data_IF_900355472952
#
_entry.id   IF_900355472952
#
_cell.length_a   1.000
_cell.length_b   1.000
_cell.length_c   1.000
_cell.angle_alpha   90.00
_cell.angle_beta   90.00
_cell.angle_gamma   90.00
#
_symmetry.space_group_name_H-M   'P 1'
#
loop_
_entity.id
_entity.type
_entity.pdbx_description
1 polymer ?
#
# COMPACT_ATOMS: atom_id res chain seq x y z
N UNK A 1 26.66 4.13 15.32
CA UNK A 1 25.50 4.19 16.37
C UNK A 1 24.20 4.08 15.24
N UNK A 2 23.17 3.31 15.69
CA UNK A 2 22.03 3.36 14.44
C UNK A 2 20.80 4.89 15.38
N UNK A 3 20.54 5.63 15.15
CA UNK A 3 20.06 6.69 15.47
C UNK A 3 18.44 6.37 15.40
N UNK A 4 17.95 6.18 16.20
CA UNK A 4 16.45 5.73 15.91
C UNK A 4 15.20 6.76 17.24
N UNK A 5 14.08 6.85 16.79
CA UNK A 5 13.27 8.00 17.35
C UNK A 5 11.49 6.79 17.63
N UNK A 6 11.80 6.77 18.75
CA UNK A 6 10.23 6.22 19.30
C UNK A 6 9.10 7.35 19.40
N UNK A 7 7.99 6.79 18.84
CA UNK A 7 6.67 7.45 18.67
C UNK A 7 5.67 6.55 19.47
N UNK A 8 5.34 6.28 20.37
CA UNK A 8 3.61 5.68 20.82
C UNK A 8 3.46 6.74 21.56
N UNK A 9 1.99 6.74 22.07
CA UNK A 9 1.33 7.26 23.09
C UNK A 9 1.84 6.93 24.64
N UNK A 10 2.14 5.54 24.66
CA UNK A 10 2.32 5.22 25.74
C UNK A 10 3.63 5.63 26.41
N UNK A 11 4.24 5.85 27.01
CA UNK A 11 5.22 6.00 27.63
C UNK A 11 5.99 4.72 28.52
N UNK A 12 5.08 3.73 28.75
CA UNK A 12 5.85 2.85 29.19
C UNK A 12 6.59 1.80 28.26
N UNK A 13 5.60 1.87 26.91
CA UNK A 13 5.88 1.31 25.55
C UNK A 13 7.14 2.29 25.29
N UNK A 14 7.36 3.28 24.91
CA UNK A 14 8.65 4.13 24.77
C UNK A 14 10.11 3.61 25.80
N UNK A 15 9.26 3.20 27.21
CA UNK A 15 10.61 3.11 27.81
C UNK A 15 11.13 1.75 27.84
N UNK A 16 10.49 0.88 27.59
CA UNK A 16 10.36 -0.49 27.28
C UNK A 16 11.28 -0.82 25.85
N UNK A 17 10.78 0.18 24.55
CA UNK A 17 11.47 0.05 23.41
C UNK A 17 13.05 0.50 23.57
N UNK A 18 13.20 1.83 23.95
CA UNK A 18 14.67 2.09 24.75
C UNK A 18 15.33 1.65 25.52
N UNK A 19 14.75 0.73 25.79
CA UNK A 19 15.55 -0.47 26.91
C UNK A 19 16.03 -1.43 26.07
N UNK A 20 15.54 -1.66 24.80
CA UNK A 20 15.65 -2.78 24.46
C UNK A 20 16.61 -2.48 23.12
N UNK A 21 16.36 -1.29 22.59
CA UNK A 21 17.24 -0.53 21.76
C UNK A 21 18.27 0.36 22.49
N UNK A 22 19.09 -0.15 22.76
CA UNK A 22 20.17 0.20 24.13
C UNK A 22 21.87 0.52 22.99
N UNK A 23 22.59 1.54 23.56
CA UNK A 23 24.10 1.48 22.84
C UNK A 23 24.36 0.68 23.32
N UNK A 24 24.39 -0.34 23.85
CA UNK A 24 25.26 -1.72 24.01
C UNK A 24 24.91 -2.73 22.89
N UNK A 25 23.51 -2.51 22.18
CA UNK A 25 23.44 -2.95 21.19
C UNK A 25 23.35 -2.42 19.48
N UNK A 26 24.30 -0.78 19.88
CA UNK A 26 24.88 -0.02 18.98
C UNK A 26 23.28 1.01 18.74
N UNK A 27 22.48 1.12 19.40
CA UNK A 27 21.18 2.24 18.97
C UNK A 27 21.72 3.14 19.84
N UNK A 28 21.07 4.33 19.29
CA UNK A 28 20.60 5.91 20.05
C UNK A 28 19.42 6.04 19.83
N UNK A 29 18.78 6.03 20.84
CA UNK A 29 17.44 7.06 20.92
C UNK A 29 17.44 8.66 20.89
N UNK A 30 17.56 8.80 20.01
CA UNK A 30 17.45 10.67 19.51
C UNK A 30 16.16 11.21 19.74
N UNK A 31 14.95 10.83 20.15
CA UNK A 31 13.86 11.52 20.53
C UNK A 31 12.59 10.34 20.77
N UNK A 32 12.18 10.90 21.40
CA UNK A 32 10.74 9.97 22.30
C UNK A 32 9.36 11.12 21.96
N UNK A 33 8.76 11.01 21.34
CA UNK A 33 7.28 11.53 20.53
C UNK A 33 6.14 10.89 21.19
N UNK A 34 4.77 11.66 22.08
CA UNK A 34 3.93 11.09 22.48
C UNK A 34 2.76 10.79 21.31
N UNK A 35 3.05 11.54 20.18
CA UNK A 35 2.28 11.21 18.82
C UNK A 35 2.64 11.92 17.61
N UNK A 36 1.83 11.46 16.59
CA UNK A 36 1.77 11.77 15.00
C UNK A 36 2.31 13.48 15.08
N UNK A 37 1.67 14.02 15.81
CA UNK A 37 2.57 15.57 15.63
C UNK A 37 3.23 16.02 15.93
N UNK A 38 3.81 15.42 17.13
CA UNK A 38 5.37 15.78 18.07
C UNK A 38 6.72 15.29 16.29
N UNK A 39 5.85 14.11 16.59
CA UNK A 39 6.88 13.29 15.30
C UNK A 39 7.42 13.95 13.97
N UNK A 40 6.00 14.68 13.58
CA UNK A 40 6.26 15.21 12.24
C UNK A 40 7.15 16.49 12.74
N UNK A 41 6.79 17.72 13.90
CA UNK A 41 7.62 18.44 13.99
C UNK A 41 9.17 18.70 14.01
N UNK A 42 9.50 17.41 14.82
CA UNK A 42 10.34 17.41 15.42
C UNK A 42 11.60 16.48 14.97
N UNK A 43 10.78 15.77 14.34
CA UNK A 43 11.99 14.40 13.43
C UNK A 43 12.55 14.64 12.34
N UNK A 44 11.65 15.49 11.72
CA UNK A 44 12.75 15.96 10.10
C UNK A 44 14.42 16.85 10.91
N UNK A 45 14.60 17.41 12.00
CA UNK A 45 15.59 18.39 12.40
C UNK A 45 16.65 17.48 13.14
N UNK A 46 15.92 16.02 13.47
CA UNK A 46 17.00 15.12 14.38
C UNK A 46 17.50 14.29 12.98
N UNK A 47 17.13 13.66 12.11
CA UNK A 47 17.41 12.74 10.95
C UNK A 47 17.63 11.78 11.41
N UNK A 48 16.71 10.99 12.03
CA UNK A 48 17.06 9.41 13.02
C UNK A 48 17.05 8.81 11.50
N UNK A 49 18.00 7.47 11.65
CA UNK A 49 18.32 6.12 10.49
C UNK A 49 16.76 5.79 10.54
N UNK A 50 15.75 5.48 11.60
CA UNK A 50 14.60 4.85 11.86
C UNK A 50 13.82 5.41 12.80
N UNK A 51 12.43 5.19 12.38
CA UNK A 51 11.27 5.73 13.17
C UNK A 51 10.69 4.71 13.90
N UNK A 52 10.68 4.49 15.00
CA UNK A 52 9.63 3.54 15.21
C UNK A 52 8.26 4.16 15.41
N UNK A 53 7.65 3.91 14.67
CA UNK A 53 5.80 4.54 14.49
C UNK A 53 4.67 3.85 15.27
N UNK A 54 4.01 3.93 16.02
CA UNK A 54 2.59 3.29 16.50
C UNK A 54 1.64 3.87 15.56
N UNK A 55 0.56 3.28 15.46
CA UNK A 55 -0.73 3.36 14.92
C UNK A 55 -1.38 4.01 15.37
N UNK A 56 -1.90 3.53 16.49
CA UNK A 56 -2.79 4.34 17.35
C UNK A 56 -2.46 5.25 18.21
N UNK A 57 -2.86 6.77 18.06
CA UNK A 57 -2.19 7.98 18.45
C UNK A 57 -3.06 8.59 18.60
N UNK A 58 -3.49 9.71 19.52
CA UNK A 58 -3.95 11.01 19.52
C UNK A 58 -3.41 12.01 18.54
N UNK A 59 -4.55 12.97 18.29
CA UNK A 59 -3.92 13.89 17.67
C UNK A 59 -3.76 13.95 16.07
N UNK A 60 -3.03 12.97 15.98
CA UNK A 60 -2.64 12.76 14.37
C UNK A 60 -1.72 11.37 14.69
N UNK A 61 -2.65 10.14 13.92
CA UNK A 61 -2.28 8.87 13.99
C UNK A 61 -1.11 8.69 13.39
N UNK A 62 -0.40 7.40 13.78
CA UNK A 62 0.91 6.78 12.39
C UNK A 62 0.94 6.70 11.25
N UNK A 63 -0.20 6.70 10.58
CA UNK A 63 -0.25 6.32 9.05
C UNK A 63 -0.14 7.62 8.47
N UNK A 64 -0.78 8.89 9.05
CA UNK A 64 -1.00 9.75 8.86
C UNK A 64 0.65 10.74 9.10
N UNK A 65 1.15 10.64 9.84
CA UNK A 65 2.15 10.92 10.21
C UNK A 65 3.29 10.02 9.61
N UNK A 66 3.33 9.33 9.14
CA UNK A 66 4.10 8.46 8.20
C UNK A 66 4.21 9.15 6.80
N UNK A 67 2.58 9.36 6.33
CA UNK A 67 2.76 10.14 5.17
C UNK A 67 3.18 11.23 4.92
N UNK A 68 3.34 12.13 5.98
CA UNK A 68 3.92 13.39 6.02
C UNK A 68 5.27 13.47 6.01
N UNK A 69 5.84 12.43 6.53
CA UNK A 69 7.03 12.19 7.31
C UNK A 69 8.10 11.69 5.65
N UNK A 70 7.11 10.86 5.49
CA UNK A 70 7.88 10.43 3.67
C UNK A 70 7.51 11.09 2.64
N UNK A 71 6.58 11.76 2.44
CA UNK A 71 5.95 13.06 1.77
C UNK A 71 7.57 14.45 1.79
N UNK A 72 8.47 14.01 3.04
CA UNK A 72 8.95 15.26 2.94
C UNK A 72 10.47 15.35 1.96
N UNK A 73 11.27 16.38 1.43
CA UNK A 73 12.17 16.29 0.57
C UNK A 73 13.46 15.62 1.35
N UNK A 74 13.73 15.00 2.51
CA UNK A 74 13.93 14.39 3.01
C UNK A 74 13.95 12.89 3.85
N UNK A 75 12.85 12.22 3.27
CA UNK A 75 12.04 11.06 3.58
C UNK A 75 13.02 10.38 4.69
N UNK A 76 11.55 10.11 5.71
CA UNK A 76 12.59 9.11 7.05
C UNK A 76 11.95 7.22 6.59
N UNK A 77 12.79 7.05 7.26
CA UNK A 77 12.13 5.72 7.36
C UNK A 77 11.26 5.22 8.59
N UNK A 78 10.45 4.75 8.08
CA UNK A 78 9.48 4.01 9.25
C UNK A 78 8.71 2.70 9.06
N UNK A 79 9.54 2.26 10.74
CA UNK A 79 8.65 0.89 11.06
C UNK A 79 7.52 1.19 11.84
N UNK A 80 6.51 0.36 11.02
CA UNK A 80 5.59 0.44 12.18
C UNK A 80 5.27 -0.22 12.96
N UNK A 81 4.52 0.45 14.34
CA UNK A 81 4.66 -1.35 15.33
C UNK A 81 2.94 -0.84 15.50
N UNK A 82 2.45 -2.23 15.76
CA UNK A 82 0.93 -2.38 16.09
C UNK A 82 0.30 -3.51 17.24
N UNK A 83 -0.58 -3.09 18.01
CA UNK A 83 -0.72 -4.59 18.58
C UNK A 83 -1.85 -5.54 17.64
N UNK A 84 -2.51 -5.19 16.74
CA UNK A 84 -3.03 -5.70 15.77
C UNK A 84 -2.33 -6.25 14.62
N UNK A 85 -2.64 -6.80 13.63
CA UNK A 85 -2.39 -7.54 12.74
C UNK A 85 -3.57 -7.17 11.63
N UNK A 86 -4.97 -5.72 11.86
CA UNK A 86 -5.70 -5.70 11.01
C UNK A 86 -5.02 -5.49 9.34
N UNK A 87 -5.77 -5.65 8.42
CA UNK A 87 -5.80 -5.83 7.41
C UNK A 87 -5.54 -4.23 7.23
N UNK A 88 -6.66 -3.38 7.48
CA UNK A 88 -6.89 -1.78 7.25
C UNK A 88 -5.75 -1.24 7.80
N UNK A 89 -4.79 -1.78 8.57
CA UNK A 89 -3.30 -0.87 9.30
C UNK A 89 -2.15 -1.29 8.44
N UNK A 90 -2.25 -2.58 8.20
CA UNK A 90 -1.00 -3.31 7.51
C UNK A 90 -1.17 -2.52 6.11
N UNK A 91 -2.09 -2.42 5.20
CA UNK A 91 -2.24 -1.44 4.07
C UNK A 91 -2.02 -0.31 4.12
N UNK A 92 -3.02 0.50 5.17
CA UNK A 92 -2.37 1.60 5.45
C UNK A 92 -0.81 2.11 5.40
N UNK A 93 -0.01 1.20 6.22
CA UNK A 93 1.33 1.78 6.44
C UNK A 93 2.01 1.37 5.02
N UNK A 94 1.62 0.27 4.60
CA UNK A 94 2.49 0.20 3.55
C UNK A 94 2.21 1.09 2.36
N UNK A 95 0.69 1.90 2.20
CA UNK A 95 0.45 2.71 0.84
C UNK A 95 0.77 4.27 1.40
N UNK A 96 1.07 4.33 2.87
CA UNK A 96 2.35 5.56 3.84
C UNK A 96 2.79 5.68 2.80
N UNK A 97 3.77 4.49 2.77
CA UNK A 97 5.04 3.96 2.63
C UNK A 97 6.20 3.64 3.55
N UNK A 98 5.96 3.12 4.39
CA UNK A 98 6.78 2.75 5.54
C UNK A 98 7.57 1.92 4.85
N UNK A 99 8.80 1.85 5.66
CA UNK A 99 9.98 0.83 5.24
C UNK A 99 9.68 -0.59 5.87
N UNK A 100 8.97 -0.90 7.06
CA UNK A 100 8.43 -1.95 7.43
C UNK A 100 7.47 -2.39 8.40
N UNK A 101 7.16 -3.07 8.96
CA UNK A 101 5.80 -3.68 9.87
C UNK A 101 5.95 -4.75 11.11
N UNK A 102 5.93 -4.72 11.92
CA UNK A 102 6.28 -5.49 13.12
C UNK A 102 5.10 -5.39 14.26
N UNK A 103 4.91 -6.51 14.87
CA UNK A 103 3.64 -6.71 15.84
C UNK A 103 4.47 -6.32 16.91
N UNK A 104 3.82 -5.54 18.25
CA UNK A 104 4.34 -5.11 19.65
C UNK A 104 4.60 -6.47 20.78
N UNK A 105 4.24 -7.60 19.96
CA UNK A 105 4.23 -8.82 21.12
C UNK A 105 5.53 -9.52 20.08
N UNK A 106 5.97 -8.90 19.29
CA UNK A 106 7.51 -9.77 18.71
C UNK A 106 8.74 -9.70 19.52
N UNK A 107 9.61 -10.87 19.84
CA UNK A 107 10.77 -10.83 20.22
C UNK A 107 11.50 -9.12 20.06
N UNK A 108 12.37 -9.24 21.24
CA UNK A 108 13.52 -8.17 20.97
C UNK A 108 14.50 -8.34 20.13
N UNK A 109 14.77 -9.70 19.84
CA UNK A 109 15.64 -9.86 18.57
C UNK A 109 15.09 -9.87 17.16
N UNK A 110 14.41 -9.70 16.86
CA UNK A 110 12.96 -9.56 16.14
C UNK A 110 13.12 -8.59 15.84
N UNK A 111 12.37 -7.28 16.67
CA UNK A 111 12.51 -5.77 16.75
C UNK A 111 14.32 -5.34 16.54
N UNK A 112 15.46 -5.77 16.97
CA UNK A 112 16.86 -4.93 16.39
C UNK A 112 17.08 -5.32 15.07
N UNK A 113 16.99 -6.63 14.67
CA UNK A 113 17.19 -7.16 13.55
C UNK A 113 16.48 -6.44 12.54
N UNK A 114 14.76 -6.05 12.95
CA UNK A 114 14.47 -5.30 11.57
C UNK A 114 14.76 -4.07 11.67
N UNK A 115 15.09 -2.97 13.06
CA UNK A 115 15.33 -1.72 12.98
C UNK A 115 16.64 -1.95 11.74
N UNK A 116 17.65 -2.60 12.35
CA UNK A 116 19.11 -2.89 11.41
C UNK A 116 18.77 -2.91 9.79
N UNK A 117 17.58 -4.11 9.74
CA UNK A 117 17.45 -4.20 8.31
C UNK A 117 16.92 -2.85 7.70
N UNK A 118 16.35 -2.15 8.26
CA UNK A 118 15.94 -0.75 7.98
C UNK A 118 16.55 0.26 7.67
N UNK A 119 17.57 0.68 8.86
CA UNK A 119 18.58 1.29 8.79
C UNK A 119 19.91 1.15 7.58
N UNK A 120 20.05 0.10 7.00
CA UNK A 120 20.74 -0.76 6.36
C UNK A 120 19.39 -0.28 4.37
N UNK A 121 18.70 0.11 4.73
CA UNK A 121 18.24 0.40 3.20
C UNK A 121 17.41 -0.47 3.19
N UNK A 122 17.04 -1.82 3.88
CA UNK A 122 16.17 -2.56 3.87
C UNK A 122 14.85 -2.41 3.96
N UNK A 123 13.65 -3.45 3.71
CA UNK A 123 12.67 -3.88 3.99
C UNK A 123 12.59 -4.57 5.21
N UNK A 124 11.55 -4.94 6.21
CA UNK A 124 10.54 -5.91 7.25
C UNK A 124 9.96 -5.80 7.20
N UNK A 125 9.22 -6.95 6.91
CA UNK A 125 7.50 -7.32 7.48
C UNK A 125 8.07 -8.80 8.65
N UNK A 126 6.59 -8.39 9.28
CA UNK A 126 6.80 -9.60 10.13
C UNK A 126 6.16 -11.09 9.99
N UNK A 127 6.82 -12.01 9.68
CA UNK A 127 6.85 -13.25 9.46
C UNK A 127 5.11 -13.96 9.46
N UNK A 128 4.12 -13.22 10.47
CA UNK A 128 3.16 -13.05 10.27
C UNK A 128 2.18 -12.25 9.53
N UNK A 129 2.53 -11.94 8.94
CA UNK A 129 2.00 -10.87 8.23
C UNK A 129 2.30 -10.98 6.76
N UNK A 130 3.71 -11.83 6.44
CA UNK A 130 4.12 -12.15 5.40
C UNK A 130 3.31 -12.84 4.01
N UNK A 131 2.45 -13.75 4.89
CA UNK A 131 1.44 -14.74 4.12
C UNK A 131 0.54 -13.75 3.35
N UNK A 132 -0.08 -12.65 4.11
CA UNK A 132 -1.42 -12.27 3.27
C UNK A 132 -0.71 -10.90 2.56
N UNK A 133 0.46 -10.11 3.05
CA UNK A 133 0.94 -9.39 1.69
C UNK A 133 1.15 -10.02 0.38
N UNK A 134 1.79 -11.80 0.09
CA UNK A 134 1.75 -12.60 -0.80
C UNK A 134 0.30 -12.79 -1.33
N UNK A 135 -0.45 -13.15 -0.59
CA UNK A 135 -2.09 -13.13 -1.14
C UNK A 135 -2.24 -12.12 -1.86
N UNK A 136 -2.31 -10.95 -1.05
CA UNK A 136 -2.81 -9.47 -1.82
C UNK A 136 -1.99 -9.49 -3.22
N UNK A 137 -0.50 -9.41 -3.25
CA UNK A 137 0.16 -9.55 -4.44
C UNK A 137 -0.27 -10.20 -5.29
N UNK A 138 -0.46 -11.78 -5.14
CA UNK A 138 -1.10 -12.75 -6.33
C UNK A 138 -2.53 -12.30 -6.36
N UNK A 139 -3.30 -11.33 -5.73
CA UNK A 139 -4.56 -11.00 -6.57
C UNK A 139 -4.66 -10.05 -7.39
N UNK A 140 -3.56 -8.98 -6.92
CA UNK A 140 -3.20 -7.77 -7.79
C UNK A 140 -2.72 -7.92 -8.95
N UNK A 141 -1.49 -9.28 -9.20
CA UNK A 141 -1.02 -9.35 -9.97
C UNK A 141 -1.47 -10.63 -10.91
N UNK A 142 -2.01 -11.53 -10.23
CA UNK A 142 -2.64 -13.05 -10.99
C UNK A 142 -3.75 -12.87 -10.91
N UNK A 143 -4.47 -12.57 -12.40
CA UNK A 143 -5.82 -12.88 -11.88
C UNK A 143 -6.02 -14.28 -11.55
N UNK A 144 -7.43 -14.71 -11.01
CA UNK A 144 -7.98 -15.81 -10.74
C UNK A 144 -7.85 -16.76 -12.06
N UNK A 145 -7.44 -18.05 -12.01
CA UNK A 145 -7.81 -18.65 -12.69
C UNK A 145 -9.10 -18.88 -13.63
N UNK A 146 -10.09 -18.22 -12.60
CA UNK A 146 -11.46 -18.11 -13.24
C UNK A 146 -11.63 -16.65 -13.69
N UNK A 147 -11.14 -15.68 -13.68
CA UNK A 147 -11.06 -14.38 -14.41
C UNK A 147 -10.61 -14.53 -15.22
N UNK A 148 -9.11 -14.61 -15.44
CA UNK A 148 -8.36 -15.02 -16.57
C UNK A 148 -8.79 -15.84 -17.73
N UNK A 149 -9.94 -16.83 -17.42
CA UNK A 149 -10.77 -17.63 -17.96
C UNK A 149 -11.97 -16.57 -18.87
N UNK A 150 -12.36 -15.75 -17.64
CA UNK A 150 -13.32 -14.67 -18.25
C UNK A 150 -12.87 -13.84 -19.70
N UNK A 151 -11.90 -13.49 -19.12
CA UNK A 151 -10.84 -12.83 -20.29
C UNK A 151 -10.79 -13.36 -21.60
N UNK A 152 -10.49 -14.37 -21.35
CA UNK A 152 -10.74 -15.25 -22.59
C UNK A 152 -11.88 -15.48 -23.79
N UNK A 153 -12.69 -15.32 -22.52
CA UNK A 153 -14.13 -15.34 -23.62
C UNK A 153 -14.39 -14.17 -24.50
N UNK A 154 -14.02 -13.52 -24.07
CA UNK A 154 -13.60 -11.87 -25.06
C UNK A 154 -12.99 -12.16 -26.38
N UNK A 155 -14.18 -11.92 -27.17
CA UNK A 155 -13.45 -11.55 -28.67
C UNK A 155 -12.29 -10.51 -28.84
N UNK A 156 -11.43 -10.39 -29.72
CA UNK A 156 -10.32 -9.28 -30.03
C UNK A 156 -11.39 -7.94 -30.02
N UNK A 157 -12.30 -7.74 -30.56
CA UNK A 157 -13.32 -6.49 -30.65
C UNK A 157 -13.99 -5.98 -29.45
N UNK A 158 -14.37 -7.62 -28.78
CA UNK A 158 -14.72 -6.95 -27.27
C UNK A 158 -14.03 -6.37 -26.20
N UNK A 159 -12.33 -7.36 -26.32
CA UNK A 159 -11.41 -6.25 -25.88
C UNK A 159 -10.77 -5.05 -25.96
N UNK A 160 -11.00 -4.64 -27.42
CA UNK A 160 -10.85 -3.58 -28.11
C UNK A 160 -11.58 -2.28 -27.17
N UNK A 161 -13.14 -3.04 -27.30
CA UNK A 161 -14.01 -2.04 -26.80
C UNK A 161 -14.12 -1.86 -25.07
N UNK A 162 -13.93 -3.01 -24.08
CA UNK A 162 -13.50 -3.14 -23.17
C UNK A 162 -12.37 -1.84 -22.65
N UNK A 163 -11.41 -2.14 -23.83
CA UNK A 163 -10.08 -1.38 -22.95
C UNK A 163 -10.73 0.44 -23.55
N UNK A 164 -11.49 0.49 -24.49
CA UNK A 164 -11.69 1.94 -25.14
C UNK A 164 -12.25 2.57 -23.85
N UNK A 165 -13.85 1.85 -23.55
CA UNK A 165 -14.33 2.07 -22.38
C UNK A 165 -13.47 2.42 -20.52
N UNK A 166 -12.22 1.38 -20.77
CA UNK A 166 -11.66 1.52 -19.23
C UNK A 166 -11.06 3.03 -19.31
N UNK A 167 -10.81 3.37 -20.38
CA UNK A 167 -10.21 4.80 -20.91
C UNK A 167 -11.02 5.78 -20.87
N UNK A 168 -12.19 5.70 -20.64
CA UNK A 168 -13.35 6.68 -20.42
C UNK A 168 -14.34 7.08 -21.37
N UNK A 169 -13.97 6.49 -22.39
CA UNK A 169 -14.81 6.80 -24.07
C UNK A 169 -16.56 6.25 -23.76
N UNK A 170 -16.79 7.02 -24.47
CA UNK A 170 -18.31 7.17 -24.53
C UNK A 170 -18.46 5.95 -25.66
N UNK A 171 -19.81 5.61 -25.74
CA UNK A 171 -20.50 4.57 -26.42
C UNK A 171 -20.14 5.34 -28.16
N UNK A 172 -20.49 6.74 -28.33
CA UNK A 172 -20.13 7.39 -29.48
C UNK A 172 -18.84 7.32 -29.96
N UNK A 173 -17.88 7.80 -29.38
CA UNK A 173 -16.35 7.45 -29.40
C UNK A 173 -15.68 6.20 -29.71
N UNK A 174 -16.27 5.68 -28.62
CA UNK A 174 -16.07 4.10 -29.30
C UNK A 174 -16.50 3.58 -30.55
N UNK A 175 -17.81 3.64 -31.17
CA UNK A 175 -18.14 3.79 -32.41
C UNK A 175 -17.47 4.78 -33.71
N UNK A 176 -17.14 5.65 -33.23
CA UNK A 176 -15.84 6.75 -34.43
C UNK A 176 -14.91 5.81 -34.78
N UNK A 177 -14.38 5.05 -32.87
CA UNK A 177 -13.12 4.99 -33.06
C UNK A 177 -12.83 3.92 -34.10
N UNK A 178 -14.00 2.41 -33.89
CA UNK A 178 -13.60 1.58 -34.17
C UNK A 178 -14.68 1.47 -35.71
N UNK A 179 -15.28 2.38 -36.29
CA UNK A 179 -15.70 2.60 -37.33
C UNK A 179 -16.99 1.58 -37.55
N UNK A 180 -17.86 1.50 -36.28
CA UNK A 180 -19.05 0.87 -36.28
C UNK A 180 -20.39 1.63 -36.06
N UNK A 181 -21.73 1.14 -36.16
CA UNK A 181 -22.61 1.90 -35.66
C UNK A 181 -22.78 1.96 -33.93
N UNK A 182 -23.16 2.96 -33.06
CA UNK A 182 -23.16 2.87 -31.84
C UNK A 182 -23.93 1.72 -31.03
N UNK A 183 -25.51 1.45 -32.39
CA UNK A 183 -26.08 0.03 -31.83
C UNK A 183 -25.26 -1.23 -31.78
N UNK A 184 -24.03 -0.86 -32.39
CA UNK A 184 -23.04 -2.01 -32.73
C UNK A 184 -22.46 -1.97 -30.98
N UNK A 185 -22.00 -1.06 -30.59
CA UNK A 185 -21.09 -1.14 -29.54
C UNK A 185 -21.85 -1.23 -28.67
N UNK A 186 -23.32 -0.71 -28.49
CA UNK A 186 -23.80 -1.30 -26.86
C UNK A 186 -24.64 -2.74 -27.09
N UNK A 187 -24.44 -3.46 -28.14
CA UNK A 187 -24.26 -5.09 -28.24
C UNK A 187 -23.39 -5.67 -27.89
N UNK A 188 -21.95 -5.43 -28.11
CA UNK A 188 -20.89 -5.56 -27.64
C UNK A 188 -20.63 -5.57 -26.26
N UNK A 189 -20.89 -4.02 -25.67
CA UNK A 189 -20.91 -4.39 -24.26
C UNK A 189 -21.93 -5.01 -23.41
N UNK A 190 -23.17 -5.60 -23.96
CA UNK A 190 -24.20 -6.45 -23.01
C UNK A 190 -22.67 -7.33 -23.23
N UNK A 191 -22.69 -7.87 -24.10
CA UNK A 191 -21.82 -9.07 -24.41
C UNK A 191 -20.45 -9.23 -23.35
N UNK A 192 -19.97 -8.19 -23.30
CA UNK A 192 -19.29 -8.24 -22.57
C UNK A 192 -19.16 -8.22 -21.01
N UNK A 193 -20.53 -7.40 -20.27
CA UNK A 193 -21.23 -7.83 -19.26
C UNK A 193 -21.52 -9.03 -18.78
N UNK A 194 -22.11 -9.83 -19.30
CA UNK A 194 -22.74 -11.50 -19.78
C UNK A 194 -20.92 -12.28 -19.97
N UNK A 195 -20.03 -12.04 -20.40
CA UNK A 195 -18.82 -12.22 -20.40
C UNK A 195 -18.25 -12.62 -19.35
N UNK A 196 -17.75 -11.30 -18.62
CA UNK A 196 -17.15 -11.03 -17.62
C UNK A 196 -18.14 -11.20 -15.82
N UNK A 197 -19.00 -11.59 -16.22
CA UNK A 197 -20.11 -11.82 -15.15
C UNK A 197 -20.61 -10.42 -14.28
N UNK A 198 -20.46 -9.30 -15.09
CA UNK A 198 -20.72 -7.73 -14.38
C UNK A 198 -21.99 -7.48 -14.18
N UNK A 199 -22.05 -6.41 -13.78
CA UNK A 199 -23.89 -5.71 -13.66
C UNK A 199 -23.82 -4.28 -14.67
N UNK A 200 -22.78 -3.49 -14.82
CA UNK A 200 -22.70 -2.59 -15.15
C UNK A 200 -21.23 -1.82 -16.21
N UNK A 201 -21.38 -0.62 -16.36
CA UNK A 201 -20.42 -0.07 -17.05
C UNK A 201 -19.41 -0.59 -15.98
N UNK A 202 -19.45 0.48 -14.56
CA UNK A 202 -18.31 1.22 -13.22
C UNK A 202 -17.14 -0.65 -13.14
N UNK A 203 -18.99 -1.68 -13.28
CA UNK A 203 -17.97 -3.19 -12.96
C UNK A 203 -16.78 -3.59 -13.70
N UNK A 204 -17.40 -3.14 -14.95
CA UNK A 204 -16.44 -4.03 -16.12
C UNK A 204 -15.32 -2.72 -16.63
N UNK A 205 -15.01 -1.59 -15.62
CA UNK A 205 -14.22 -0.57 -15.88
C UNK A 205 -13.11 -1.06 -14.78
N UNK A 206 -13.96 -1.21 -13.58
CA UNK A 206 -13.11 -1.91 -12.35
C UNK A 206 -12.41 -3.19 -12.62
N UNK A 207 -13.38 -3.77 -13.37
CA UNK A 207 -12.55 -5.43 -13.69
C UNK A 207 -11.35 -5.18 -14.78
N UNK A 208 -11.62 -4.06 -15.72
CA UNK A 208 -10.54 -4.01 -16.45
C UNK A 208 -9.19 -3.49 -16.01
N UNK A 209 -9.09 -2.76 -14.92
CA UNK A 209 -8.19 -2.32 -14.03
C UNK A 209 -7.24 -3.52 -13.08
N UNK A 210 -8.41 -4.00 -12.65
CA UNK A 210 -8.05 -5.21 -11.58
C UNK A 210 -7.21 -6.38 -12.13
N UNK A 211 -7.58 -6.68 -13.70
CA UNK A 211 -7.33 -7.58 -14.01
C UNK A 211 -5.95 -7.46 -15.02
N UNK A 212 -5.35 -5.85 -14.90
CA UNK A 212 -4.37 -5.46 -15.76
C UNK A 212 -4.59 -5.32 -17.55
N UNK A 213 -5.94 -5.45 -17.97
CA UNK A 213 -6.62 -5.15 -19.34
C UNK A 213 -5.94 -3.69 -19.68
N UNK A 214 -5.83 -2.72 -18.70
CA UNK A 214 -5.42 -1.82 -18.84
C UNK A 214 -4.60 -1.16 -17.85
N UNK A 215 -3.38 -0.22 -17.64
CA UNK A 215 -2.78 -0.03 -16.63
C UNK A 215 -2.84 1.37 -16.31
N UNK A 216 -3.28 2.12 -15.61
CA UNK A 216 -3.08 3.72 -15.37
C UNK A 216 -1.85 4.12 -15.49
N UNK A 217 -2.35 5.35 -16.43
CA UNK A 217 -1.57 6.18 -16.81
C UNK A 217 -0.40 5.86 -17.98
N UNK A 218 -0.76 4.57 -18.66
CA UNK A 218 -0.45 4.12 -20.15
C UNK A 218 -0.89 4.93 -20.86
N UNK A 219 -0.25 6.31 -21.84
CA UNK A 219 -1.21 6.72 -22.70
C UNK A 219 -2.20 7.90 -22.29
N UNK A 220 -1.99 8.70 -21.46
CA UNK A 220 -2.82 9.84 -22.08
C UNK A 220 -2.12 10.41 -23.52
N UNK A 221 -3.00 11.19 -24.31
CA UNK A 221 -2.71 11.34 -25.82
C UNK A 221 -1.96 12.97 -25.15
#
# INVERSE_FOLDING_TARGET
>A
MIRVALVDDQAIVRAGLARILSPADGFEVVAECADGREAVQQLPALHPDVVLMDVRMPHLDGIAATVQLRAADDPLDILVLTTFGEDEVLWGAIAAGAAGFVLKDCSAEDLIAAVRTIAGGGAWFDPGVAPRLLDQYRRLVVPTAREAARLQLLTDRENEILKLMARGATNAEIAETLHVAEATVKTHIGSIFAKLGVRDRAAAIVFAYDHGVITPGANAP
#
